data_IF_103514173184
#
_entry.id   IF_103514173184
#
_cell.length_a   1.000
_cell.length_b   1.000
_cell.length_c   1.000
_cell.angle_alpha   90.00
_cell.angle_beta   90.00
_cell.angle_gamma   90.00
#
_symmetry.space_group_name_H-M   'P 1'
#
loop_
_entity.id
_entity.type
_entity.pdbx_description
1 polymer ?
#
# COMPACT_ATOMS: atom_id res chain seq x y z
N UNK A 1 -1.53 28.74 6.06
CA UNK A 1 -2.22 27.50 6.05
C UNK A 1 -2.41 27.56 4.26
N UNK A 2 -0.93 26.89 4.08
CA UNK A 2 -0.84 26.80 2.60
C UNK A 2 -1.76 25.96 1.90
N UNK A 3 -2.25 25.84 1.08
CA UNK A 3 -3.50 24.89 -0.12
C UNK A 3 -2.57 23.81 0.18
N UNK A 4 -2.79 22.63 1.18
CA UNK A 4 -2.27 21.31 1.46
C UNK A 4 -3.51 20.22 0.56
N UNK A 5 -3.11 19.56 -0.21
CA UNK A 5 -3.64 18.57 -1.17
C UNK A 5 -4.54 17.97 -0.03
N UNK A 6 -5.70 17.32 -0.88
CA UNK A 6 -7.09 16.59 -0.57
C UNK A 6 -6.88 15.35 0.17
N UNK A 7 -5.70 15.07 0.68
CA UNK A 7 -5.53 13.81 1.69
C UNK A 7 -7.03 13.60 2.64
N UNK A 8 -7.15 15.04 3.31
CA UNK A 8 -8.94 14.71 3.78
C UNK A 8 -9.28 14.11 3.09
N UNK A 9 -9.81 13.74 2.13
CA UNK A 9 -10.66 12.73 1.29
C UNK A 9 -10.05 11.11 1.29
N UNK A 10 -9.03 10.34 1.92
CA UNK A 10 -8.35 9.45 2.12
C UNK A 10 -9.93 8.66 3.00
N UNK A 11 -10.11 9.00 4.37
CA UNK A 11 -10.83 8.74 4.95
C UNK A 11 -12.26 8.22 4.65
N UNK A 12 -12.75 8.98 3.06
CA UNK A 12 -14.22 8.69 2.52
C UNK A 12 -14.26 7.65 1.50
N UNK A 13 -12.92 6.99 1.30
CA UNK A 13 -12.63 5.87 0.54
C UNK A 13 -13.31 4.82 0.88
N UNK A 14 -13.52 3.82 0.49
CA UNK A 14 -13.42 2.24 0.80
C UNK A 14 -12.71 1.95 1.56
N UNK A 15 -12.66 1.18 3.19
CA UNK A 15 -11.40 0.85 3.81
C UNK A 15 -10.11 -0.10 3.32
N UNK A 16 -10.48 -1.01 2.26
CA UNK A 16 -9.50 -1.51 0.83
C UNK A 16 -8.54 -0.80 -0.15
N UNK A 17 -9.60 0.34 -0.31
CA UNK A 17 -8.80 1.55 -1.06
C UNK A 17 -7.64 2.45 -0.46
N UNK A 18 -8.47 2.74 1.51
CA UNK A 18 -7.68 3.22 2.30
C UNK A 18 -6.17 2.22 2.28
N UNK A 19 -6.51 1.44 2.23
CA UNK A 19 -5.42 0.10 2.62
C UNK A 19 -4.16 0.21 1.25
N UNK A 20 -4.88 -0.16 0.12
CA UNK A 20 -4.11 -0.39 -0.97
C UNK A 20 -3.51 1.49 -1.15
N UNK A 21 -3.53 2.01 -0.60
CA UNK A 21 -3.54 3.52 -1.01
C UNK A 21 -1.80 3.41 -0.30
N UNK A 22 -1.93 2.74 1.22
CA UNK A 22 -0.65 3.06 1.74
C UNK A 22 -0.20 1.54 1.55
N UNK A 23 -0.38 0.58 0.54
CA UNK A 23 0.67 -0.64 0.16
C UNK A 23 1.51 0.21 -1.05
N UNK A 24 0.63 0.96 -1.84
CA UNK A 24 0.98 1.43 -3.28
C UNK A 24 2.26 2.52 -2.70
N UNK A 25 2.09 3.41 -1.75
CA UNK A 25 3.42 3.74 -1.09
C UNK A 25 4.33 3.19 -0.64
N UNK A 26 4.02 2.33 0.04
CA UNK A 26 5.26 1.24 0.69
C UNK A 26 5.63 1.19 -0.67
N UNK A 27 5.23 0.11 -1.70
CA UNK A 27 6.06 -0.18 -2.79
C UNK A 27 6.84 0.91 -3.65
N UNK A 28 6.19 2.49 -3.83
CA UNK A 28 7.35 3.12 -4.12
C UNK A 28 8.39 3.57 -3.20
N UNK A 29 8.31 3.15 -2.07
CA UNK A 29 9.36 3.13 -1.19
C UNK A 29 10.31 2.29 -1.12
N UNK A 30 10.09 1.02 -1.50
CA UNK A 30 10.53 -0.32 -1.69
C UNK A 30 11.16 -0.37 -3.02
N UNK A 31 10.82 0.34 -3.91
CA UNK A 31 11.52 0.29 -5.06
C UNK A 31 12.80 1.39 -5.62
N UNK A 32 12.42 2.58 -4.45
CA UNK A 32 13.30 3.68 -4.58
C UNK A 32 14.70 3.46 -3.42
N UNK A 33 14.77 2.30 -2.95
CA UNK A 33 15.65 1.56 -1.81
C UNK A 33 16.98 1.49 -2.68
N UNK A 34 18.14 2.12 -2.20
CA UNK A 34 19.50 2.10 -2.63
C UNK A 34 20.13 0.94 -3.65
N UNK A 35 20.77 0.79 -4.50
CA UNK A 35 21.07 -0.45 -5.10
C UNK A 35 22.40 -1.78 -3.97
N UNK A 36 22.69 -0.95 -3.21
CA UNK A 36 22.95 -1.03 -2.26
C UNK A 36 22.17 -2.32 -1.01
N UNK A 37 21.16 -2.02 -1.40
CA UNK A 37 19.69 -2.88 -0.16
C UNK A 37 20.09 -4.18 -1.11
N UNK A 38 19.67 -5.33 -0.05
CA UNK A 38 19.94 -6.35 -0.81
C UNK A 38 18.55 -7.29 -1.36
N UNK A 39 18.98 -7.52 -2.66
CA UNK A 39 18.08 -7.63 -3.75
C UNK A 39 17.20 -8.76 -3.32
N UNK A 40 17.13 -9.52 -2.63
CA UNK A 40 16.36 -11.12 -2.48
C UNK A 40 15.54 -10.10 -0.99
N UNK A 41 15.83 -9.58 -0.35
CA UNK A 41 14.88 -8.79 0.43
C UNK A 41 14.47 -7.40 0.00
N UNK A 42 14.31 -6.97 -1.10
CA UNK A 42 13.65 -6.29 -1.53
C UNK A 42 12.55 -6.76 -2.33
N UNK A 43 12.63 -8.00 -3.22
CA UNK A 43 12.21 -8.88 -3.94
C UNK A 43 11.06 -9.48 -2.67
N UNK A 44 11.41 -9.86 -1.75
CA UNK A 44 10.59 -10.56 -0.47
C UNK A 44 9.32 -8.92 0.22
N UNK A 45 10.25 -8.03 0.37
CA UNK A 45 9.16 -6.80 0.37
C UNK A 45 8.30 -6.19 -0.73
N UNK A 46 8.42 -6.79 -1.97
CA UNK A 46 7.69 -6.45 -2.84
C UNK A 46 6.38 -7.36 -3.34
N UNK A 47 7.46 -8.46 -3.05
CA UNK A 47 6.16 -9.79 -3.01
C UNK A 47 5.07 -9.91 -2.16
N UNK A 48 5.50 -9.18 -0.31
CA UNK A 48 4.44 -8.42 0.67
C UNK A 48 3.59 -7.24 -0.22
N UNK A 49 3.89 -6.33 -0.91
CA UNK A 49 3.13 -5.36 -1.69
C UNK A 49 2.10 -6.01 -2.51
N UNK A 50 2.52 -7.16 -3.04
CA UNK A 50 1.79 -7.84 -4.09
C UNK A 50 0.60 -8.66 -3.31
N UNK A 51 0.82 -8.85 -2.64
CA UNK A 51 -0.19 -9.68 -1.60
C UNK A 51 -0.87 -8.83 -0.60
N UNK A 52 -0.87 -7.69 -0.13
CA UNK A 52 -1.72 -6.56 -0.15
C UNK A 52 -2.32 -5.84 -0.86
N UNK A 53 -2.02 -6.06 -2.45
CA UNK A 53 -2.65 -5.44 -3.38
C UNK A 53 -3.89 -6.92 -3.65
N UNK A 54 -3.89 -8.01 -3.93
CA UNK A 54 -4.58 -9.02 -3.71
C UNK A 54 -5.28 -8.52 -2.46
N UNK A 55 -5.04 -9.27 -1.38
CA UNK A 55 -5.85 -8.46 -0.24
C UNK A 55 -6.40 -7.82 -0.50
N UNK A 56 -6.42 -6.69 -0.86
CA UNK A 56 -7.25 -5.32 -1.18
C UNK A 56 -8.13 -5.53 -2.41
N UNK A 57 -7.96 -6.35 -3.45
CA UNK A 57 -8.64 -6.95 -4.29
C UNK A 57 -9.98 -7.85 -3.98
N UNK A 58 -9.32 -9.06 -3.12
CA UNK A 58 -10.59 -10.39 -2.80
C UNK A 58 -11.06 -9.70 -1.72
N UNK A 59 -10.78 -8.58 -0.85
CA UNK A 59 -11.17 -8.54 0.86
C UNK A 59 -10.54 -9.52 1.38
N UNK A 60 -9.67 -10.54 1.13
CA UNK A 60 -9.40 -11.64 2.06
C UNK A 60 -7.80 -11.38 2.43
N UNK A 61 -7.59 -11.28 3.88
CA UNK A 61 -6.05 -11.30 4.32
C UNK A 61 -5.77 -12.61 4.45
N UNK A 62 -4.88 -13.12 3.69
CA UNK A 62 -4.21 -14.67 3.90
C UNK A 62 -3.25 -14.96 4.65
N UNK A 63 -3.28 -14.91 6.27
CA UNK A 63 -2.27 -14.73 6.84
C UNK A 63 -0.98 -15.99 6.75
N UNK A 64 -1.53 -17.25 6.14
CA UNK A 64 -0.57 -17.71 5.86
C UNK A 64 0.19 -17.87 4.62
N UNK A 65 0.07 -16.73 4.12
CA UNK A 65 0.20 -16.12 2.65
C UNK A 65 1.72 -14.96 3.17
N UNK A 66 0.93 -13.72 3.98
CA UNK A 66 0.86 -13.07 4.57
C UNK A 66 2.35 -12.94 5.49
N UNK A 67 2.11 -14.02 6.57
CA UNK A 67 2.92 -13.64 7.97
C UNK A 67 4.39 -13.76 7.40
N UNK A 68 4.88 -15.23 7.13
CA UNK A 68 6.41 -15.48 6.31
C UNK A 68 7.39 -14.15 6.29
N UNK A 69 6.60 -13.52 4.98
CA UNK A 69 6.63 -12.23 4.41
C UNK A 69 6.90 -11.25 5.64
N UNK A 70 5.92 -10.76 6.45
CA UNK A 70 5.82 -9.89 7.60
C UNK A 70 6.73 -10.15 8.86
N UNK A 71 7.24 -11.36 8.73
CA UNK A 71 8.47 -11.68 9.45
C UNK A 71 9.75 -11.38 9.28
N UNK A 72 9.98 -11.52 7.25
CA UNK A 72 11.32 -10.94 7.30
C UNK A 72 11.13 -9.55 6.93
N UNK A 73 9.97 -8.83 6.72
CA UNK A 73 10.05 -7.55 7.18
C UNK A 73 10.24 -6.63 8.93
N UNK A 74 9.55 -7.46 9.66
CA UNK A 74 10.40 -6.84 10.83
C UNK A 74 11.62 -7.26 10.84
N UNK A 75 11.91 -8.04 10.53
CA UNK A 75 13.68 -8.71 10.97
C UNK A 75 14.38 -7.40 10.42
N UNK A 76 13.85 -6.78 9.48
CA UNK A 76 14.08 -5.20 8.34
C UNK A 76 13.84 -4.00 9.11
N UNK A 77 13.12 -4.18 9.82
CA UNK A 77 12.86 -2.91 10.86
C UNK A 77 13.94 -2.34 11.73
N UNK A 78 14.64 -1.12 11.70
CA UNK A 78 14.94 -0.56 11.83
C UNK A 78 16.81 -0.54 11.27
N UNK A 79 17.01 -1.23 10.03
CA UNK A 79 18.40 -1.39 9.66
C UNK A 79 18.20 -0.21 8.17
N UNK A 80 18.67 -0.50 7.33
CA UNK A 80 19.10 0.06 6.13
C UNK A 80 17.72 -0.15 5.36
N UNK A 81 17.20 1.40 4.78
CA UNK A 81 15.95 0.94 4.28
C UNK A 81 14.53 1.23 5.41
N UNK A 82 15.14 1.50 6.56
CA UNK A 82 14.26 1.53 7.79
C UNK A 82 12.53 2.24 7.66
N UNK A 83 12.76 3.47 6.74
CA UNK A 83 11.35 4.00 6.46
C UNK A 83 10.50 3.82 5.49
N UNK A 84 11.25 2.43 4.62
CA UNK A 84 10.60 2.24 3.58
C UNK A 84 9.66 0.65 3.87
N UNK A 85 10.74 0.75 4.91
CA UNK A 85 9.68 -1.43 5.86
C UNK A 85 8.82 -0.60 6.49
N UNK A 86 9.54 0.47 7.47
CA UNK A 86 8.17 0.85 8.15
C UNK A 86 6.58 1.31 6.97
N UNK A 87 7.14 1.95 6.39
CA UNK A 87 5.89 2.35 5.50
C UNK A 87 5.20 1.30 5.35
N UNK A 88 5.82 0.20 4.36
CA UNK A 88 4.97 -1.59 4.59
C UNK A 88 4.45 -2.13 6.02
N UNK A 89 4.87 -2.04 7.23
CA UNK A 89 4.27 -2.05 8.50
C UNK A 89 3.38 -1.60 8.53
N UNK A 90 3.16 -0.57 7.92
CA UNK A 90 1.57 0.44 8.59
C UNK A 90 0.83 -0.42 7.16
N UNK A 91 1.32 0.16 5.89
CA UNK A 91 0.55 -1.06 5.36
C UNK A 91 -0.18 -2.06 5.61
N UNK A 92 0.69 -2.87 5.57
CA UNK A 92 0.05 -4.26 6.94
C UNK A 92 -0.64 -4.78 7.37
N UNK A 93 -0.83 -3.32 8.30
CA UNK A 93 -1.64 -2.83 9.35
C UNK A 93 -2.91 -2.52 9.02
N UNK A 94 -2.61 -1.76 8.17
CA UNK A 94 -4.28 -0.98 7.63
C UNK A 94 -5.00 -1.76 6.77
N UNK A 95 -4.17 -3.00 6.17
CA UNK A 95 -4.60 -4.14 5.54
C UNK A 95 -5.41 -5.18 6.47
N UNK A 96 -5.19 -5.27 8.02
CA UNK A 96 -5.64 -5.57 8.82
C UNK A 96 -6.52 -5.47 10.03
N UNK A 97 -6.09 -4.02 9.95
CA UNK A 97 -7.84 -3.12 10.21
C UNK A 97 -8.89 -3.36 9.02
N UNK A 98 -8.77 -3.31 7.92
CA UNK A 98 -9.42 -3.18 6.66
C UNK A 98 -10.26 -4.60 6.86
N UNK A 99 -9.70 -5.75 7.00
CA UNK A 99 -9.96 -6.75 7.06
C UNK A 99 -11.07 -6.82 8.42
N UNK A 100 -10.06 -6.65 9.24
CA UNK A 100 -10.73 -6.76 10.93
C UNK A 100 -12.55 -6.11 11.24
N UNK A 101 -12.64 -5.18 10.16
CA UNK A 101 -14.05 -3.90 10.36
C UNK A 101 -14.97 -4.57 9.16
N UNK A 102 -15.00 -5.99 9.40
CA UNK A 102 -16.30 -6.72 8.72
C UNK A 102 -16.71 -7.21 10.35
N UNK A 103 -15.85 -7.61 11.29
CA UNK A 103 -16.64 -8.16 12.65
C UNK A 103 -16.25 -7.28 13.83
N UNK A 104 -15.69 -5.76 13.66
CA UNK A 104 -15.41 -5.05 15.04
C UNK A 104 -15.13 -3.33 14.39
N UNK A 105 -15.30 -2.28 14.51
CA UNK A 105 -15.23 -0.71 14.45
C UNK A 105 -13.69 -0.32 14.32
N UNK A 106 -12.94 -0.57 13.21
CA UNK A 106 -11.13 0.09 13.40
C UNK A 106 -11.09 0.72 12.74
N UNK A 107 -12.26 1.67 12.04
CA UNK A 107 -11.69 2.46 10.41
C UNK A 107 -11.08 3.40 10.92
N UNK A 108 -10.72 3.95 12.29
CA UNK A 108 -9.95 5.06 12.84
C UNK A 108 -8.46 4.74 12.72
N UNK A 109 -8.15 2.95 13.10
CA UNK A 109 -7.02 2.68 13.53
C UNK A 109 -6.50 2.33 11.35
N UNK A 110 -7.53 1.52 10.68
CA UNK A 110 -7.40 1.89 9.43
C UNK A 110 -6.44 3.17 8.93
N UNK A 111 -7.23 4.12 8.79
CA UNK A 111 -6.89 5.57 8.46
C UNK A 111 -5.50 5.93 9.45
N UNK A 112 -5.53 5.78 10.32
CA UNK A 112 -4.11 5.87 11.07
C UNK A 112 -3.03 5.59 10.65
N UNK A 113 -2.91 4.13 10.31
CA UNK A 113 -2.06 3.36 10.20
C UNK A 113 -1.92 4.06 8.19
N UNK A 114 -2.48 4.14 7.13
CA UNK A 114 -2.68 4.84 6.11
C UNK A 114 -1.95 5.99 6.29
N UNK A 115 -2.09 7.10 7.42
CA UNK A 115 -1.30 8.37 7.35
C UNK A 115 0.34 7.67 7.79
N UNK A 116 0.25 7.10 8.61
CA UNK A 116 1.76 6.73 9.09
C UNK A 116 2.18 5.74 8.11
N UNK A 117 1.72 5.48 6.95
CA UNK A 117 2.75 4.77 5.85
C UNK A 117 2.83 5.38 4.83
N UNK A 118 2.36 6.45 4.89
CA UNK A 118 2.68 7.86 4.02
C UNK A 118 3.67 8.69 4.35
N UNK A 119 3.33 8.90 6.06
CA UNK A 119 4.28 9.38 6.45
C UNK A 119 6.01 8.89 6.70
N UNK A 120 6.19 7.86 6.77
CA UNK A 120 6.76 6.62 6.73
C UNK A 120 8.13 6.82 5.08
N UNK A 121 6.63 6.65 3.99
CA UNK A 121 7.02 6.84 2.74
C UNK A 121 8.03 7.91 2.71
N UNK A 122 7.63 8.79 2.80
CA UNK A 122 8.05 10.47 2.60
C UNK A 122 9.39 10.46 3.71
N UNK A 123 9.93 9.89 4.22
CA UNK A 123 10.92 9.84 4.79
C UNK A 123 12.09 8.51 4.61
N UNK A 124 11.57 8.16 3.50
CA UNK A 124 12.17 6.83 2.86
C UNK A 124 13.55 7.37 1.70
N UNK A 125 14.17 6.87 1.63
CA UNK A 125 15.45 7.41 1.02
C UNK A 125 14.99 7.17 -0.28
N UNK A 126 15.49 8.21 -1.62
CA UNK A 126 15.00 7.83 -3.01
C UNK A 126 13.87 8.79 -2.95
N UNK A 127 13.38 9.10 -2.25
CA UNK A 127 11.90 9.54 -2.65
C UNK A 127 11.70 10.90 -1.67
N UNK A 128 11.50 12.16 -2.44
CA UNK A 128 11.22 13.02 -1.76
C UNK A 128 10.38 13.54 -1.34
N UNK A 129 9.78 13.93 -0.50
CA UNK A 129 7.71 14.32 0.48
C UNK A 129 7.41 15.09 -1.04
N UNK A 130 7.61 15.67 -1.18
CA UNK A 130 6.83 16.30 -2.50
C UNK A 130 6.81 15.13 -3.58
N UNK A 131 7.28 14.03 -3.79
CA UNK A 131 7.15 12.98 -4.73
C UNK A 131 6.24 11.75 -4.11
N UNK A 132 6.14 12.31 -3.12
CA UNK A 132 5.23 10.88 -1.59
C UNK A 132 3.86 11.58 -2.26
N UNK A 133 3.56 13.15 -2.05
CA UNK A 133 2.46 13.86 -2.15
C UNK A 133 1.82 13.83 -3.77
N UNK A 134 2.60 13.85 -4.56
CA UNK A 134 2.48 13.94 -6.02
C UNK A 134 1.46 12.24 -6.23
N UNK A 135 2.14 11.31 -5.43
CA UNK A 135 1.71 10.20 -5.82
C UNK A 135 0.52 10.13 -5.09
N UNK A 136 0.32 10.01 -3.71
CA UNK A 136 -0.56 9.62 -3.07
C UNK A 136 -2.05 10.50 -3.78
N UNK A 137 -1.87 11.79 -3.85
CA UNK A 137 -2.48 12.87 -4.79
C UNK A 137 -3.11 12.03 -5.85
N UNK A 138 -2.68 11.63 -6.80
CA UNK A 138 -2.77 10.58 -8.13
C UNK A 138 -3.68 9.41 -8.27
N UNK A 139 -3.15 9.02 -6.88
CA UNK A 139 -3.48 7.64 -6.58
C UNK A 139 -5.17 7.56 -5.86
N UNK A 140 -5.09 8.92 -5.21
CA UNK A 140 -6.59 9.11 -4.68
C UNK A 140 -7.04 9.24 -5.91
N UNK A 141 -7.01 10.24 -6.48
CA UNK A 141 -7.61 10.39 -7.33
C UNK A 141 -8.28 9.52 -8.43
N UNK A 142 -7.16 8.32 -8.79
CA UNK A 142 -7.72 7.63 -9.34
C UNK A 142 -8.66 6.20 -8.60
N UNK A 143 -8.22 6.19 -7.51
CA UNK A 143 -8.80 4.87 -6.84
C UNK A 143 -10.10 5.77 -6.68
N UNK A 144 -10.44 7.13 -5.71
CA UNK A 144 -11.70 7.46 -6.02
C UNK A 144 -12.16 7.33 -7.27
N UNK A 145 -12.03 7.74 -8.15
CA UNK A 145 -12.63 7.84 -9.81
C UNK A 145 -13.50 5.96 -10.16
N UNK A 146 -12.43 4.95 -10.08
CA UNK A 146 -12.61 4.20 -10.35
C UNK A 146 -13.80 2.87 -9.42
N UNK A 147 -13.26 3.62 -7.67
CA UNK A 147 -14.90 2.99 -6.69
C UNK A 147 -15.59 3.62 -6.78
N UNK A 148 -15.70 4.90 -7.65
CA UNK A 148 -17.09 5.14 -7.77
C UNK A 148 -17.89 4.54 -8.88
N UNK A 149 -17.35 4.45 -10.27
CA UNK A 149 -17.49 3.88 -11.32
C UNK A 149 -18.55 2.67 -11.04
N UNK A 150 -17.36 1.78 -10.09
CA UNK A 150 -17.55 0.36 -9.61
C UNK A 150 -18.83 0.37 -8.09
N UNK A 151 -19.37 1.59 -7.61
CA UNK A 151 -19.96 1.45 -6.73
C UNK A 151 -19.76 0.99 -5.48
N UNK A 152 -18.38 0.48 -5.63
CA UNK A 152 -17.50 -0.45 -4.10
C UNK A 152 -18.27 0.31 -2.79
N UNK A 153 -18.87 -0.26 -1.94
CA UNK A 153 -19.40 0.20 -0.44
C UNK A 153 -18.35 0.53 0.14
N UNK A 154 -18.65 1.41 1.20
CA UNK A 154 -17.32 1.24 2.36
C UNK A 154 -16.33 -0.10 2.93
N UNK A 155 -17.27 -1.34 3.07
CA UNK A 155 -16.65 -2.22 3.56
C UNK A 155 -15.95 -3.35 2.86
N UNK A 156 -16.85 -2.82 1.07
CA UNK A 156 -15.99 -3.78 0.06
C UNK A 156 -14.87 -4.13 -0.47
N UNK A 157 -14.80 -5.32 -0.77
CA UNK A 157 -13.09 -5.42 -1.82
C UNK A 157 -13.25 -4.45 -2.70
N UNK A 158 -12.52 -4.38 -3.77
CA UNK A 158 -12.25 -3.39 -4.82
C UNK A 158 -12.54 -4.21 -5.90
N UNK A 159 -12.31 -5.53 -5.75
CA UNK A 159 -12.53 -6.49 -7.27
C UNK A 159 -11.38 -5.73 -8.60
N UNK A 160 -12.00 -6.94 -9.39
CA UNK A 160 -11.00 -6.58 -10.50
C UNK A 160 -11.10 -5.66 -11.45
N UNK A 161 -12.62 -5.16 -11.19
CA UNK A 161 -12.83 -3.98 -12.02
C UNK A 161 -12.18 -2.55 -11.70
N UNK A 162 -12.38 -2.28 -10.75
CA UNK A 162 -11.22 -1.32 -9.92
C UNK A 162 -9.71 -1.64 -10.11
N UNK A 163 -9.40 -2.43 -9.46
CA UNK A 163 -7.95 -2.84 -9.98
C UNK A 163 -6.91 -3.01 -11.44
N UNK A 164 -8.31 -3.09 -12.43
CA UNK A 164 -7.87 -3.36 -13.64
C UNK A 164 -7.50 -1.57 -14.61
N UNK A 165 -8.51 -0.80 -14.02
CA UNK A 165 -8.33 1.19 -13.90
C UNK A 165 -7.37 1.27 -13.77
N UNK A 166 -6.67 0.74 -12.48
CA UNK A 166 -5.00 1.77 -11.76
C UNK A 166 -4.34 1.57 -12.26
N UNK A 167 -3.37 2.69 -12.88
CA UNK A 167 -1.88 2.12 -13.01
C UNK A 167 -1.30 1.71 -12.22
N UNK A 168 -0.29 0.85 -13.09
CA UNK A 168 0.67 0.45 -12.31
C UNK A 168 1.66 1.41 -11.47
N UNK A 169 1.70 0.85 -10.45
CA UNK A 169 3.12 2.07 -9.59
C UNK A 169 4.29 1.78 -10.07
N UNK A 170 4.78 0.38 -11.02
CA UNK A 170 5.82 0.18 -11.24
C UNK A 170 5.47 -0.51 -12.52
N UNK A 171 6.27 -0.56 -13.64
CA UNK A 171 5.94 -1.87 -14.71
C UNK A 171 6.01 -3.26 -13.91
N UNK A 172 5.33 -3.93 -14.65
CA UNK A 172 5.47 -5.22 -14.15
C UNK A 172 6.47 -5.98 -14.82
N UNK A 173 7.75 -6.87 -13.73
CA UNK A 173 9.11 -7.17 -14.16
C UNK A 173 9.13 -8.24 -15.45
N UNK A 174 9.20 -7.59 -16.18
CA UNK A 174 9.23 -8.33 -17.87
C UNK A 174 9.46 -9.59 -17.47
N UNK A 175 10.21 -10.15 -16.28
CA UNK A 175 10.76 -11.28 -16.04
C UNK A 175 10.03 -12.25 -15.96
N UNK A 176 8.35 -11.67 -15.75
CA UNK A 176 7.35 -13.00 -15.85
C UNK A 176 7.21 -13.31 -17.39
N UNK A 177 7.05 -12.66 -18.33
CA UNK A 177 7.21 -13.05 -19.52
C UNK A 177 8.10 -14.36 -20.27
N UNK A 178 8.98 -15.33 -19.26
CA UNK A 178 9.72 -16.21 -19.48
C UNK A 178 9.75 -17.35 -18.44
N UNK A 179 7.98 -17.74 -18.60
CA UNK A 179 7.54 -18.95 -17.57
C UNK A 179 6.42 -19.64 -18.09
N UNK A 180 6.22 -18.66 -19.73
CA UNK A 180 5.15 -19.47 -20.07
C UNK A 180 5.54 -20.17 -21.56
#
# INVERSE_FOLDING_TARGET
>A
MSALFELDAIPKLPLWAQALIAARMARRAIFNLPNEFDENDRRSLLTLCDALDDAAATGEYRKATIAPLAARMEALRGGAGGAAVDALYWAWDAAGAAHGAQSFPVDATCIGDVQQAIAAASRAEGLSPLKVRIFAAADLDQIRFACGEAHVGFYDALGPEVMGRLAPVYPPDERSKRAT
#
